data_IF_753362065307
#
_entry.id   IF_753362065307
#
_cell.length_a   1.000
_cell.length_b   1.000
_cell.length_c   1.000
_cell.angle_alpha   90.00
_cell.angle_beta   90.00
_cell.angle_gamma   90.00
#
_symmetry.space_group_name_H-M   'P 1'
#
loop_
_entity.id
_entity.type
_entity.pdbx_description
1 polymer ?
#
# COMPACT_ATOMS: atom_id res chain seq x y z
N UNK A 1 11.09 14.66 5.79
CA UNK A 1 9.72 13.09 5.99
C UNK A 1 10.45 11.68 6.11
N UNK A 2 10.47 10.86 6.86
CA UNK A 2 10.92 9.57 6.72
C UNK A 2 9.92 8.74 6.37
N UNK A 3 10.13 7.90 5.18
CA UNK A 3 9.18 6.89 4.36
C UNK A 3 10.02 5.82 4.56
N UNK A 4 9.36 4.46 5.74
CA UNK A 4 9.92 3.72 5.88
C UNK A 4 8.61 2.47 5.31
N UNK A 5 8.87 1.01 4.52
CA UNK A 5 8.22 0.25 4.20
C UNK A 5 7.56 -0.04 5.75
N UNK A 6 6.06 -0.56 5.12
CA UNK A 6 5.02 -0.94 5.98
C UNK A 6 4.86 0.62 5.87
N UNK A 7 4.84 1.76 6.18
CA UNK A 7 4.09 3.15 6.39
C UNK A 7 3.03 3.14 5.30
N UNK A 8 1.68 3.33 6.11
CA UNK A 8 0.23 3.56 5.98
C UNK A 8 0.39 5.02 5.55
N UNK A 9 0.13 5.47 3.94
CA UNK A 9 -0.13 6.86 3.17
C UNK A 9 -1.13 7.05 2.57
N UNK A 10 -1.43 8.55 2.63
CA UNK A 10 -2.80 9.02 1.64
C UNK A 10 -2.02 9.44 0.35
N UNK A 11 -2.33 9.16 -0.56
CA UNK A 11 -2.19 9.74 -2.38
C UNK A 11 -3.41 10.20 -2.74
N UNK A 12 -3.40 11.55 -3.87
CA UNK A 12 -4.35 10.86 -4.23
C UNK A 12 -3.93 10.95 -5.91
N UNK A 13 -4.47 9.99 -6.69
CA UNK A 13 -4.04 9.37 -7.68
C UNK A 13 -4.41 9.49 -9.36
N UNK A 14 -5.39 10.68 -8.72
CA UNK A 14 -6.60 11.69 -9.88
C UNK A 14 -7.35 10.69 -10.23
N UNK A 15 -8.19 11.60 -11.26
CA UNK A 15 -9.30 10.78 -11.69
C UNK A 15 -9.21 9.48 -12.56
N UNK A 16 -10.17 8.75 -12.25
CA UNK A 16 -9.84 7.60 -13.11
C UNK A 16 -10.54 7.87 -14.86
N UNK A 17 -9.42 6.91 -15.38
CA UNK A 17 -9.25 7.84 -16.82
C UNK A 17 -9.91 6.71 -17.70
N UNK A 18 -9.83 5.39 -17.50
CA UNK A 18 -10.77 4.38 -18.11
C UNK A 18 -10.10 2.72 -16.65
N UNK A 19 -10.94 2.00 -16.99
CA UNK A 19 -10.85 0.57 -16.64
C UNK A 19 -10.68 0.50 -15.05
N UNK A 20 -9.99 -0.56 -14.64
CA UNK A 20 -9.93 -0.79 -12.95
C UNK A 20 -8.72 -0.33 -12.23
N UNK A 21 -7.80 0.67 -13.64
CA UNK A 21 -6.86 1.25 -12.52
C UNK A 21 -7.26 2.13 -11.31
N UNK A 22 -6.44 2.44 -10.52
CA UNK A 22 -6.67 2.33 -8.85
C UNK A 22 -6.68 4.49 -9.36
N UNK A 23 -7.81 5.11 -8.68
CA UNK A 23 -8.09 7.00 -9.17
C UNK A 23 -8.90 7.33 -7.54
N UNK A 24 -8.11 8.28 -7.35
CA UNK A 24 -9.05 9.76 -6.47
C UNK A 24 -8.03 8.98 -5.12
N UNK A 25 -8.35 9.99 -4.06
CA UNK A 25 -7.54 9.74 -2.66
C UNK A 25 -7.73 8.59 -2.28
N UNK A 26 -6.75 7.71 -2.03
CA UNK A 26 -6.51 6.10 -1.59
C UNK A 26 -5.20 6.16 -0.16
N UNK A 27 -5.52 5.21 0.47
CA UNK A 27 -4.36 4.71 0.82
C UNK A 27 -3.78 3.88 0.65
N UNK A 28 -1.94 3.94 0.69
CA UNK A 28 -1.25 3.38 0.23
C UNK A 28 -0.40 2.76 1.14
N UNK A 29 -0.10 1.10 1.02
CA UNK A 29 1.61 0.79 1.72
C UNK A 29 2.68 0.72 0.75
N UNK A 30 4.03 1.46 1.82
CA UNK A 30 4.93 1.37 1.00
C UNK A 30 5.41 0.19 1.67
N UNK A 31 5.74 -0.67 0.22
CA UNK A 31 6.67 -1.82 -0.02
C UNK A 31 7.85 -2.21 -0.35
N UNK A 32 8.09 -0.79 -0.80
CA UNK A 32 9.87 -0.75 -1.34
C UNK A 32 10.68 -1.08 -0.29
N UNK A 33 12.18 -1.53 -0.55
CA UNK A 33 13.09 -1.86 0.47
C UNK A 33 13.42 -0.38 1.39
N UNK A 34 13.36 -0.37 2.64
CA UNK A 34 14.06 0.79 3.30
C UNK A 34 15.17 1.21 2.31
N UNK A 35 16.56 0.67 2.08
CA UNK A 35 17.78 0.69 1.53
C UNK A 35 17.21 1.78 -0.05
N UNK A 36 16.72 1.39 -0.61
CA UNK A 36 16.33 2.39 -1.64
C UNK A 36 15.70 3.43 -1.28
N UNK A 37 14.78 3.53 -0.85
CA UNK A 37 13.99 4.81 -0.16
C UNK A 37 14.85 5.49 0.42
N UNK A 38 16.13 5.32 1.22
CA UNK A 38 17.21 6.14 1.47
C UNK A 38 18.09 6.74 0.84
N UNK A 39 17.89 5.72 -0.17
CA UNK A 39 19.33 6.40 -1.38
C UNK A 39 18.63 7.74 -2.41
N UNK A 40 19.30 8.36 -3.37
CA UNK A 40 19.45 9.38 -3.83
C UNK A 40 17.63 8.96 -4.93
N UNK A 41 17.53 7.86 -4.46
CA UNK A 41 16.17 7.49 -5.24
C UNK A 41 14.83 8.11 -4.81
N UNK A 42 14.38 8.82 -5.59
CA UNK A 42 13.08 9.68 -5.47
C UNK A 42 11.37 9.41 -5.58
N UNK A 43 11.72 8.00 -5.93
CA UNK A 43 10.72 6.91 -6.32
C UNK A 43 10.38 6.27 -5.44
N UNK A 44 9.16 5.63 -5.21
CA UNK A 44 8.81 4.42 -4.03
C UNK A 44 7.58 3.76 -4.71
N UNK A 45 7.91 2.40 -4.47
CA UNK A 45 6.88 1.67 -4.66
C UNK A 45 6.19 1.14 -3.22
N UNK A 46 4.83 1.42 -4.14
CA UNK A 46 3.30 1.25 -3.03
C UNK A 46 2.59 0.06 -3.56
N UNK A 47 1.80 -0.31 -2.77
CA UNK A 47 0.60 -1.02 -2.72
C UNK A 47 -0.77 -0.33 -2.16
N UNK A 48 -1.52 -0.36 -3.23
CA UNK A 48 -2.76 0.45 -3.12
C UNK A 48 -3.95 -0.34 -1.66
N UNK A 49 -4.68 0.36 -1.08
CA UNK A 49 -4.73 -0.21 -0.20
C UNK A 49 -6.70 -0.01 -0.62
N UNK A 50 -7.57 -1.10 -0.61
CA UNK A 50 -8.75 -0.44 -0.63
C UNK A 50 -10.09 -0.57 0.24
N UNK A 51 -10.98 -0.36 0.28
CA UNK A 51 -11.95 -0.28 1.66
C UNK A 51 -13.13 -1.27 0.81
N UNK A 52 -12.98 -1.98 0.06
CA UNK A 52 -13.75 -2.89 -0.74
C UNK A 52 -13.22 -4.49 0.49
N UNK A 53 -13.75 -5.15 1.44
CA UNK A 53 -13.27 -6.06 1.84
C UNK A 53 -13.43 -7.66 1.20
N UNK A 54 -14.31 -7.59 0.30
CA UNK A 54 -14.85 -9.05 -0.48
C UNK A 54 -12.65 -9.20 -0.74
N UNK A 55 -11.93 -8.24 -1.29
CA UNK A 55 -10.97 -8.39 -2.18
C UNK A 55 -9.60 -8.99 -1.32
N UNK A 56 -10.22 -9.39 0.00
CA UNK A 56 -9.33 -9.82 1.51
C UNK A 56 -9.57 -11.28 0.72
N UNK A 57 -10.35 -11.86 -0.18
CA UNK A 57 -10.61 -13.39 -0.03
C UNK A 57 -9.31 -13.70 -1.56
N UNK A 58 -8.93 -12.59 -2.25
CA UNK A 58 -8.12 -12.69 -3.10
C UNK A 58 -6.79 -13.19 -3.24
N UNK A 59 -6.35 -14.36 -3.49
CA UNK A 59 -4.85 -14.65 -2.61
C UNK A 59 -3.60 -14.09 -2.82
N UNK A 60 -3.29 -13.55 -1.88
CA UNK A 60 -1.71 -12.48 -1.62
C UNK A 60 -2.55 -11.19 -1.03
N UNK A 61 -3.85 -11.12 -0.92
CA UNK A 61 -4.18 -9.43 -0.33
C UNK A 61 -4.29 -9.70 1.46
N UNK A 62 -4.41 -8.77 1.57
CA UNK A 62 -3.93 -8.82 3.32
C UNK A 62 -5.09 -7.95 3.94
N UNK A 63 -5.83 -8.41 4.87
CA UNK A 63 -6.78 -7.09 5.28
C UNK A 63 -6.17 -6.49 6.85
N UNK A 64 -6.70 -5.63 6.44
CA UNK A 64 -6.16 -4.65 7.22
C UNK A 64 -6.99 -3.66 8.20
N UNK A 65 -7.47 -4.37 9.62
CA UNK A 65 -8.70 -3.80 10.37
C UNK A 65 -8.58 -2.47 10.54
N UNK A 66 -9.71 -1.31 10.70
CA UNK A 66 -9.30 -0.27 11.11
C UNK A 66 -8.55 0.34 12.18
N UNK A 67 -9.03 -0.42 13.47
CA UNK A 67 -8.57 -0.44 14.76
C UNK A 67 -7.00 -0.32 14.67
N UNK A 68 -6.40 -1.73 14.18
CA UNK A 68 -4.52 -1.47 14.00
C UNK A 68 -4.10 -1.07 12.69
N UNK A 69 -4.90 -0.25 12.08
CA UNK A 69 -4.13 0.48 10.80
C UNK A 69 -4.24 1.74 11.00
N UNK A 70 -4.96 2.30 11.94
CA UNK A 70 -4.81 3.94 11.61
C UNK A 70 -5.90 4.53 10.56
N UNK A 71 -6.64 3.41 9.36
CA UNK A 71 -7.94 3.84 8.42
C UNK A 71 -9.29 4.12 9.14
N UNK A 72 -10.27 5.00 8.43
CA UNK A 72 -11.11 4.97 9.14
C UNK A 72 -11.76 3.82 8.62
N UNK A 73 -11.98 2.78 8.06
CA UNK A 73 -12.60 2.00 7.87
C UNK A 73 -11.38 0.58 7.77
N UNK A 74 -12.01 -0.46 8.14
CA UNK A 74 -11.59 -1.70 7.81
C UNK A 74 -11.26 -1.96 6.15
N UNK A 75 -10.07 -2.15 5.80
CA UNK A 75 -9.44 -2.59 4.11
C UNK A 75 -8.47 -3.39 4.52
N UNK A 76 -8.36 -3.51 2.57
CA UNK A 76 -7.48 -4.48 2.24
C UNK A 76 -6.30 -4.26 1.06
N UNK A 77 -4.71 -4.45 1.64
CA UNK A 77 -4.01 -4.02 1.06
C UNK A 77 -4.22 -5.00 0.00
N UNK A 78 -4.36 -4.65 -1.03
CA UNK A 78 -4.04 -5.30 -3.31
C UNK A 78 -2.74 -5.18 -3.53
N UNK A 79 -2.24 -6.14 -2.94
CA UNK A 79 -0.87 -6.74 -3.91
C UNK A 79 -0.83 -7.21 -5.44
N UNK A 80 -1.96 -7.02 -5.80
CA UNK A 80 -1.81 -7.02 -7.33
C UNK A 80 -2.24 -5.41 -8.18
N UNK A 81 -2.38 -4.51 -7.14
CA UNK A 81 -2.15 -3.16 -7.97
C UNK A 81 -1.17 -2.23 -7.19
N UNK A 82 -0.10 -2.53 -7.57
CA UNK A 82 1.60 -2.02 -7.15
C UNK A 82 1.44 -0.92 -8.03
N UNK A 83 1.97 -0.12 -7.64
CA UNK A 83 2.27 1.81 -8.08
C UNK A 83 3.73 2.01 -7.70
N UNK A 84 4.62 2.76 -8.88
CA UNK A 84 5.69 3.57 -8.54
C UNK A 84 5.30 5.23 -8.54
N UNK A 85 5.08 5.59 -7.03
CA UNK A 85 5.03 7.07 -6.57
C UNK A 85 6.41 8.07 -6.60
N UNK A 86 6.73 8.79 -6.84
CA UNK A 86 7.33 10.34 -6.69
C UNK A 86 7.08 10.52 -4.89
N UNK A 87 8.16 10.38 -4.21
CA UNK A 87 8.11 10.13 -2.96
C UNK A 87 7.35 11.35 -2.31
N UNK A 88 7.41 13.03 -3.19
CA UNK A 88 7.06 14.39 -2.65
C UNK A 88 5.23 13.88 -2.91
N UNK A 89 4.90 12.76 -4.01
CA UNK A 89 3.40 12.74 -4.13
C UNK A 89 2.62 12.20 -2.75
N UNK A 90 3.73 11.27 -2.13
CA UNK A 90 2.50 10.82 -0.55
C UNK A 90 1.82 11.88 0.70
N UNK A 91 1.24 11.79 0.63
CA UNK A 91 0.47 12.60 1.69
C UNK A 91 0.87 12.15 3.11
N UNK A 92 -0.38 12.46 4.01
CA UNK A 92 0.22 12.34 5.66
C UNK A 92 0.25 10.92 5.73
N UNK A 93 0.64 10.29 7.09
CA UNK A 93 0.80 9.29 7.45
C UNK A 93 -0.78 8.96 8.29
N UNK A 94 -1.28 7.66 7.88
CA UNK A 94 -2.07 7.50 8.61
C UNK A 94 -2.22 6.31 9.48
N UNK A 95 -1.19 5.75 9.48
CA UNK A 95 -0.39 4.41 10.09
C UNK A 95 0.31 3.84 9.76
N UNK A 96 0.88 2.29 10.29
CA UNK A 96 1.74 1.60 9.65
C UNK A 96 1.02 0.15 9.67
N UNK A 97 1.01 -0.57 8.84
CA UNK A 97 0.83 -2.10 8.47
C UNK A 97 1.72 -2.68 10.15
N UNK A 98 0.94 -3.28 10.65
CA UNK A 98 1.05 -4.33 12.01
C UNK A 98 2.51 -5.33 12.16
N UNK A 99 3.11 -5.71 12.36
CA UNK A 99 4.43 -6.23 12.43
C UNK A 99 3.76 -8.16 12.48
N UNK A 100 2.97 -8.20 12.69
CA UNK A 100 2.27 -9.52 12.40
C UNK A 100 1.46 -9.78 11.23
N UNK A 101 1.02 -8.67 10.51
CA UNK A 101 0.55 -8.68 9.23
C UNK A 101 1.91 -8.14 8.02
N UNK A 102 3.16 -7.79 8.36
CA UNK A 102 3.84 -7.64 7.45
C UNK A 102 4.74 -8.98 6.70
N UNK A 103 4.61 -10.07 7.71
CA UNK A 103 5.21 -11.55 6.91
C UNK A 103 3.88 -11.81 5.83
N UNK A 104 2.49 -11.35 6.14
CA UNK A 104 1.68 -11.48 5.44
C UNK A 104 1.39 -11.26 4.01
N UNK A 105 1.72 -9.81 4.35
CA UNK A 105 2.69 -8.87 3.01
C UNK A 105 3.21 -8.99 2.09
N UNK A 106 4.60 -9.68 2.99
CA UNK A 106 5.57 -10.54 2.39
C UNK A 106 5.39 -11.76 1.58
N UNK A 107 4.82 -12.46 1.72
CA UNK A 107 4.16 -13.64 1.43
C UNK A 107 2.94 -13.69 0.13
N UNK A 108 2.34 -12.38 0.41
CA UNK A 108 1.42 -11.92 -0.97
C UNK A 108 1.82 -11.76 -1.83
N UNK A 109 2.96 -10.93 -1.68
CA UNK A 109 3.88 -10.12 -3.04
C UNK A 109 4.38 -11.30 -3.07
N UNK A 110 5.57 -12.25 -2.69
CA UNK A 110 5.75 -13.28 -3.22
C UNK A 110 5.32 -13.91 -4.43
N UNK A 111 3.76 -14.28 -3.87
CA UNK A 111 2.69 -14.75 -4.49
C UNK A 111 1.95 -13.94 -5.55
N UNK A 112 1.82 -12.92 -5.56
CA UNK A 112 1.53 -12.58 -6.99
C UNK A 112 2.99 -12.12 -7.82
N UNK A 113 3.93 -11.89 -7.28
CA UNK A 113 4.81 -11.73 -8.09
C UNK A 113 5.94 -12.58 -8.83
N UNK A 114 5.23 -14.02 -7.96
CA UNK A 114 6.30 -15.00 -8.40
C UNK A 114 7.91 -15.32 -7.95
N UNK A 115 7.95 -14.43 -6.47
CA UNK A 115 9.08 -14.66 -6.06
C UNK A 115 9.48 -16.03 -5.48
#
# INVERSE_FOLDING_TARGET
MVIRRGDIRWVDLGPRERGSAPAGRRPVVVVQHDAYTRSALRTVIVAVVTSNTALAELPGNVFLAATASGLPKDSVVNTTQLLTLDEEDLGPAAGRVPVTLSLDLDAGLRRVLHL
#
